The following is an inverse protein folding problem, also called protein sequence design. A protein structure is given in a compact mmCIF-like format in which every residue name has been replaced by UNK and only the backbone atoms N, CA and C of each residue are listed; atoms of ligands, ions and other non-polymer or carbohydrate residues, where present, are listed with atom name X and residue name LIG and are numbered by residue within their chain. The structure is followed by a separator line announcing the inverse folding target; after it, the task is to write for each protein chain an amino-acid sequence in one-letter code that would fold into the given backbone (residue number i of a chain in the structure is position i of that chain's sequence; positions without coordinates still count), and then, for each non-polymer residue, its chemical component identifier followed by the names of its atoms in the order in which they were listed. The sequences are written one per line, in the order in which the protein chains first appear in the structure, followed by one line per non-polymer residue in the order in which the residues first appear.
data_IF_452542513179
#
_entry.id   IF_452542513179
#
_cell.length_a   1.000
_cell.length_b   1.000
_cell.length_c   1.000
_cell.angle_alpha   90.00
_cell.angle_beta   90.00
_cell.angle_gamma   90.00
#
_symmetry.space_group_name_H-M   'P 1'
#
loop_
_entity.id
_entity.type
_entity.pdbx_description
1 polymer ?
#
# COMPACT_ATOMS: atom_id res chain seq x y z
N UNK A 1 3.31 29.13 -3.58
CA UNK A 1 4.18 27.90 -2.92
C UNK A 1 4.57 26.86 -4.08
N UNK A 2 5.23 26.27 -4.09
CA UNK A 2 6.13 25.61 -5.00
C UNK A 2 5.48 24.15 -5.00
N UNK A 3 5.42 23.42 -6.49
CA UNK A 3 5.13 21.75 -6.35
C UNK A 3 5.85 21.26 -6.94
N UNK A 4 6.26 20.36 -6.27
CA UNK A 4 6.82 19.41 -7.04
C UNK A 4 5.86 17.97 -7.11
N UNK A 5 6.19 17.20 -8.60
CA UNK A 5 5.53 15.81 -8.79
C UNK A 5 6.07 14.63 -9.19
N UNK A 6 5.35 13.82 -9.19
CA UNK A 6 5.78 12.75 -9.93
C UNK A 6 5.31 13.07 -11.46
N UNK A 7 6.41 12.72 -12.40
CA UNK A 7 6.23 12.76 -13.95
C UNK A 7 5.46 12.47 -14.49
N UNK A 8 4.38 11.36 -14.42
CA UNK A 8 3.27 10.70 -14.52
C UNK A 8 1.91 11.18 -14.05
N UNK A 9 1.87 11.76 -13.03
CA UNK A 9 1.09 12.21 -11.61
C UNK A 9 -0.04 12.41 -12.90
N UNK A 10 -0.45 13.52 -13.68
CA UNK A 10 -1.26 14.07 -14.41
C UNK A 10 -1.65 12.80 -15.37
N UNK A 11 -1.31 11.68 -15.58
CA UNK A 11 -1.22 10.85 -16.85
C UNK A 11 -2.48 9.40 -16.22
N UNK A 12 -2.79 9.92 -14.73
CA UNK A 12 -3.28 8.78 -14.56
C UNK A 12 -5.62 8.86 -14.29
N UNK A 13 -5.95 8.02 -15.11
CA UNK A 13 -7.08 8.05 -15.27
C UNK A 13 -7.81 6.71 -15.05
N UNK A 14 -9.02 7.10 -13.81
CA UNK A 14 -9.72 5.73 -13.66
C UNK A 14 -10.45 5.02 -14.12
N UNK A 15 -9.84 3.45 -14.13
CA UNK A 15 -10.75 2.14 -15.33
C UNK A 15 -12.22 2.04 -14.54
N UNK A 16 -12.86 2.25 -13.60
CA UNK A 16 -13.58 2.59 -12.93
C UNK A 16 -14.63 0.96 -12.85
N UNK A 17 -15.49 0.66 -13.68
CA UNK A 17 -16.08 -0.81 -13.79
C UNK A 17 -15.04 -2.00 -14.39
N UNK A 18 -13.78 -1.35 -14.62
CA UNK A 18 -12.95 -2.02 -15.37
C UNK A 18 -11.89 -2.76 -14.28
N UNK A 19 -11.83 -1.98 -13.34
CA UNK A 19 -11.25 -2.18 -12.27
C UNK A 19 -11.07 -3.66 -11.57
N UNK A 20 -9.78 -4.13 -11.61
CA UNK A 20 -9.54 -5.70 -11.04
C UNK A 20 -9.75 -5.91 -9.52
N UNK A 21 -9.47 -4.69 -9.10
CA UNK A 21 -9.47 -4.47 -7.25
C UNK A 21 -9.60 -2.93 -7.72
N UNK A 22 -11.09 -3.39 -7.02
CA UNK A 22 -11.75 -1.85 -6.39
C UNK A 22 -11.24 -0.96 -4.86
N UNK A 23 -10.98 0.47 -5.72
CA UNK A 23 -10.44 1.04 -3.87
C UNK A 23 -11.29 0.99 -2.79
N UNK A 24 -13.01 0.43 -2.85
CA UNK A 24 -13.52 0.14 -2.33
C UNK A 24 -13.52 -0.85 -1.14
N UNK A 25 -12.45 -1.53 -0.96
CA UNK A 25 -12.04 -2.97 -0.61
C UNK A 25 -10.58 -2.70 0.36
N UNK A 26 -10.89 -3.48 1.57
CA UNK A 26 -9.06 -3.87 2.39
C UNK A 26 -8.72 -2.50 2.83
N UNK A 27 -9.11 -1.41 3.42
CA UNK A 27 -8.91 -0.48 3.83
C UNK A 27 -9.84 0.77 4.39
N UNK A 28 -9.55 1.43 5.49
CA UNK A 28 -10.66 2.39 5.76
C UNK A 28 -10.65 3.48 5.22
N UNK A 29 -12.15 4.26 4.97
CA UNK A 29 -12.25 5.11 4.21
C UNK A 29 -12.47 6.05 4.86
N UNK A 30 -11.92 7.28 4.78
CA UNK A 30 -12.16 8.57 5.97
C UNK A 30 -13.60 9.61 5.36
N UNK A 31 -14.24 9.83 5.95
CA UNK A 31 -15.25 10.78 5.43
C UNK A 31 -15.09 12.68 6.34
N UNK A 32 -14.32 13.02 5.31
CA UNK A 32 -14.35 14.62 5.62
C UNK A 32 -15.53 15.64 5.96
N UNK A 33 -15.61 16.25 7.37
CA UNK A 33 -16.41 16.78 7.69
C UNK A 33 -17.59 17.47 7.11
N UNK A 34 -16.98 17.91 5.63
CA UNK A 34 -18.28 18.79 5.06
C UNK A 34 -18.80 17.75 4.04
N UNK A 35 -18.04 16.58 3.71
CA UNK A 35 -19.27 15.50 3.67
C UNK A 35 -19.82 14.86 4.55
N UNK A 36 -20.12 14.64 5.49
CA UNK A 36 -20.62 14.31 6.66
C UNK A 36 -22.19 15.05 6.87
N UNK A 37 -21.62 16.32 6.75
CA UNK A 37 -22.34 17.57 7.20
C UNK A 37 -23.40 17.48 5.99
N UNK A 38 -22.74 17.36 4.20
CA UNK A 38 -23.67 17.37 3.30
C UNK A 38 -25.00 16.55 3.36
N UNK A 39 -24.29 14.64 3.65
CA UNK A 39 -25.20 14.18 3.89
C UNK A 39 -26.42 14.16 4.78
N UNK A 40 -26.10 14.84 6.32
CA UNK A 40 -27.42 14.85 7.05
C UNK A 40 -28.04 16.33 6.76
N UNK A 41 -27.80 17.04 6.19
CA UNK A 41 -28.49 18.58 5.93
C UNK A 41 -29.30 17.65 4.53
N UNK A 42 -29.09 17.11 3.51
CA UNK A 42 -30.22 16.50 2.51
C UNK A 42 -30.74 15.42 2.83
N UNK A 43 -30.77 14.88 3.97
CA UNK A 43 -31.33 13.89 4.57
C UNK A 43 -31.04 12.23 4.34
N UNK A 44 -29.51 12.22 3.23
CA UNK A 44 -29.66 11.53 2.73
C UNK A 44 -28.43 10.28 3.98
N UNK A 45 -29.51 8.58 3.59
CA UNK A 45 -29.08 8.03 4.64
C UNK A 45 -27.76 7.07 4.45
N UNK A 46 -26.93 7.70 4.00
CA UNK A 46 -25.50 7.55 3.79
C UNK A 46 -24.59 7.78 5.40
N UNK A 47 -24.96 8.77 5.89
CA UNK A 47 -24.01 9.15 7.18
C UNK A 47 -24.57 8.11 8.47
N UNK A 48 -25.64 6.84 8.18
CA UNK A 48 -25.79 5.71 8.84
C UNK A 48 -24.75 4.77 8.21
N UNK A 49 -24.04 4.54 8.09
CA UNK A 49 -22.74 3.73 7.31
C UNK A 49 -21.63 4.57 8.02
N UNK A 50 -21.67 5.31 8.68
CA UNK A 50 -20.21 5.89 9.19
C UNK A 50 -20.75 5.49 10.86
N UNK A 51 -19.31 5.28 11.22
CA UNK A 51 -18.25 5.60 12.23
C UNK A 51 -17.62 6.75 12.65
N UNK A 52 -17.87 7.48 13.90
CA UNK A 52 -17.60 8.06 14.63
C UNK A 52 -15.95 7.45 14.82
N UNK A 53 -14.69 8.91 15.11
CA UNK A 53 -13.43 8.14 15.43
C UNK A 53 -12.40 8.89 16.06
N UNK A 54 -11.80 8.73 17.02
CA UNK A 54 -10.92 10.42 18.31
C UNK A 54 -10.60 11.16 16.60
N UNK A 55 -9.97 10.42 15.47
CA UNK A 55 -9.91 11.43 14.12
C UNK A 55 -11.08 12.12 12.69
N UNK A 56 -11.79 12.05 13.26
CA UNK A 56 -12.88 12.37 12.57
C UNK A 56 -14.18 10.73 12.10
N UNK A 57 -14.45 11.28 11.01
CA UNK A 57 -15.30 9.51 10.43
C UNK A 57 -14.73 8.99 9.35
N UNK A 58 -15.15 7.27 9.63
CA UNK A 58 -14.70 6.07 8.61
C UNK A 58 -15.98 5.78 7.68
N UNK A 59 -16.13 5.12 7.26
CA UNK A 59 -16.86 4.58 6.63
C UNK A 59 -17.27 2.88 7.35
N UNK A 60 -18.85 2.66 7.86
CA UNK A 60 -18.21 1.36 8.57
C UNK A 60 -18.29 0.28 7.20
N UNK A 61 -17.08 -0.57 7.56
CA UNK A 61 -17.49 -1.23 6.56
C UNK A 61 -18.32 -2.54 6.91
N UNK A 62 -19.08 -3.50 5.75
CA UNK A 62 -19.53 -4.62 6.19
C UNK A 62 -18.50 -5.70 6.24
N UNK A 63 -19.83 -6.47 6.96
CA UNK A 63 -18.74 -8.43 7.28
C UNK A 63 -17.36 -8.20 6.26
N UNK A 64 -17.12 -7.69 5.06
CA UNK A 64 -16.46 -8.39 3.99
C UNK A 64 -15.27 -7.11 3.39
N UNK A 65 -15.10 -6.26 4.19
CA UNK A 65 -14.26 -5.07 4.18
C UNK A 65 -14.42 -4.30 3.06
N UNK A 66 -15.32 -4.77 2.54
CA UNK A 66 -16.28 -3.95 1.42
C UNK A 66 -16.94 -2.40 2.00
N UNK A 67 -16.76 -1.22 1.06
CA UNK A 67 -17.33 -0.37 1.60
C UNK A 67 -18.83 -0.80 1.00
N UNK A 68 -20.18 -0.22 1.78
CA UNK A 68 -21.45 -0.75 1.96
C UNK A 68 -21.86 0.01 0.48
N UNK A 69 -21.15 1.00 -0.17
CA UNK A 69 -22.31 1.44 -1.36
C UNK A 69 -21.65 1.50 -2.76
N UNK A 70 -20.76 0.09 -2.47
CA UNK A 70 -20.47 -0.59 -3.83
C UNK A 70 -21.75 -1.36 -4.35
N UNK A 71 -21.79 -1.27 -5.52
CA UNK A 71 -23.16 -1.78 -6.60
C UNK A 71 -22.48 -1.58 -7.91
N UNK A 72 -22.38 -3.36 -7.85
CA UNK A 72 -22.13 -3.84 -9.01
C UNK A 72 -20.16 -3.44 -9.83
N UNK A 73 -19.28 -3.10 -9.18
CA UNK A 73 -18.18 -2.74 -9.06
C UNK A 73 -18.41 -1.03 -9.07
N UNK A 74 -19.24 -0.36 -8.81
CA UNK A 74 -19.37 1.07 -9.05
C UNK A 74 -20.12 1.37 -7.54
N UNK A 75 -19.52 2.70 -7.34
CA UNK A 75 -19.79 3.31 -6.43
C UNK A 75 -21.16 4.19 -6.30
N UNK A 76 -21.94 3.39 -5.63
CA UNK A 76 -23.71 3.80 -5.37
C UNK A 76 -23.61 5.66 -5.44
N UNK A 77 -22.98 5.92 -4.68
CA UNK A 77 -23.03 7.65 -4.41
C UNK A 77 -22.98 8.33 -5.08
N UNK A 78 -21.64 7.95 -6.17
CA UNK A 78 -21.65 8.20 -7.54
C UNK A 78 -22.83 8.56 -8.39
N UNK A 79 -23.03 6.92 -8.34
CA UNK A 79 -24.16 6.49 -9.22
C UNK A 79 -25.82 7.63 -9.12
N UNK A 80 -26.03 7.72 -7.74
CA UNK A 80 -27.04 8.30 -7.28
C UNK A 80 -27.41 9.93 -7.07
N UNK A 81 -26.04 10.35 -7.05
CA UNK A 81 -25.79 11.78 -6.69
C UNK A 81 -24.47 12.43 -7.24
N UNK A 82 -23.73 12.02 -7.54
CA UNK A 82 -22.52 12.61 -8.18
C UNK A 82 -21.01 12.68 -7.50
N UNK A 83 -20.15 13.02 -7.63
CA UNK A 83 -18.99 13.13 -7.26
C UNK A 83 -18.83 14.17 -5.90
N UNK A 84 -19.95 14.94 -6.30
CA UNK A 84 -20.18 16.44 -5.01
C UNK A 84 -20.61 15.68 -4.10
N UNK A 85 -21.26 14.44 -3.71
CA UNK A 85 -21.44 13.56 -2.78
C UNK A 85 -20.67 12.24 -2.08
N UNK A 86 -19.44 12.26 -2.87
CA UNK A 86 -18.61 11.41 -2.18
C UNK A 86 -17.00 12.28 -1.42
N UNK A 87 -16.37 11.35 -0.68
CA UNK A 87 -16.07 11.65 0.67
C UNK A 87 -14.39 12.49 -0.17
N UNK A 88 -13.65 13.31 0.41
CA UNK A 88 -12.48 14.39 -0.28
C UNK A 88 -11.45 13.03 -0.54
N UNK A 89 -11.14 11.64 0.52
CA UNK A 89 -10.23 10.77 0.16
C UNK A 89 -10.96 9.93 -0.77
N UNK A 90 -12.37 9.76 -1.06
CA UNK A 90 -12.55 8.55 -1.95
C UNK A 90 -12.40 10.00 -3.80
N UNK A 91 -12.49 10.98 -4.00
CA UNK A 91 -12.29 11.98 -4.60
C UNK A 91 -11.08 11.68 -5.07
N UNK A 92 -9.90 12.35 -4.07
CA UNK A 92 -8.62 12.31 -4.38
C UNK A 92 -7.63 11.04 -4.73
N UNK A 93 -8.35 10.21 -4.72
CA UNK A 93 -7.58 8.92 -4.77
C UNK A 93 -7.74 8.70 -6.03
N UNK A 94 -6.59 7.43 -6.26
CA UNK A 94 -4.99 7.44 -5.99
C UNK A 94 -4.07 8.69 -5.58
N UNK A 95 -4.77 10.06 -6.13
CA UNK A 95 -4.23 11.04 -6.06
C UNK A 95 -3.34 11.99 -4.65
N UNK A 96 -2.47 11.38 -4.40
CA UNK A 96 -2.05 11.79 -2.91
C UNK A 96 -1.35 13.12 -2.95
N UNK A 97 -1.44 14.13 -1.86
CA UNK A 97 -0.97 15.56 -1.60
C UNK A 97 -0.46 15.91 -0.10
N UNK A 98 0.82 15.92 -0.58
CA UNK A 98 1.84 16.17 1.06
C UNK A 98 1.80 17.68 0.69
N UNK A 99 2.21 18.10 2.33
CA UNK A 99 2.73 19.69 2.34
C UNK A 99 3.56 19.22 3.15
N UNK A 100 4.81 19.36 2.54
CA UNK A 100 6.42 19.85 2.76
C UNK A 100 7.07 21.25 3.44
N UNK A 101 7.43 21.65 4.21
CA UNK A 101 8.67 22.93 4.69
C UNK A 101 8.37 23.72 3.34
N UNK A 102 7.45 24.20 2.88
CA UNK A 102 6.99 25.35 1.56
C UNK A 102 6.79 24.49 0.72
N UNK A 103 6.70 23.44 0.81
CA UNK A 103 6.06 22.65 -1.20
C UNK A 103 5.13 21.66 -0.95
N UNK A 104 4.69 21.60 -1.75
CA UNK A 104 3.42 20.69 -2.19
C UNK A 104 4.29 19.55 -2.66
N UNK A 105 3.98 18.54 -2.53
CA UNK A 105 3.98 16.88 -2.65
C UNK A 105 3.35 16.57 -3.74
N UNK A 106 2.80 16.12 -5.03
CA UNK A 106 1.96 15.47 -5.44
C UNK A 106 2.67 13.87 -6.07
N UNK A 107 1.94 12.92 -5.90
CA UNK A 107 2.32 11.24 -5.95
C UNK A 107 0.98 10.70 -6.47
N UNK A 108 1.17 9.62 -7.02
CA UNK A 108 0.40 8.50 -7.37
C UNK A 108 0.44 7.33 -6.34
N UNK A 109 -0.40 7.18 -5.10
CA UNK A 109 -0.53 5.80 -4.52
C UNK A 109 -0.71 4.17 -4.89
N UNK A 110 0.64 3.68 -4.78
CA UNK A 110 0.84 2.24 -5.33
C UNK A 110 -0.63 1.26 -4.57
N UNK A 111 -1.75 2.13 -3.95
CA UNK A 111 -2.61 1.08 -3.24
C UNK A 111 -3.73 1.33 -4.38
N UNK A 112 -3.53 1.93 -5.26
CA UNK A 112 -4.45 1.74 -6.93
C UNK A 112 -3.88 0.68 -7.96
N UNK A 113 -4.67 -0.09 -8.06
CA UNK A 113 -3.98 -1.06 -9.46
C UNK A 113 -3.97 -0.51 -10.58
N UNK A 114 -4.20 0.61 -10.90
CA UNK A 114 -4.46 1.41 -11.97
C UNK A 114 -3.05 2.06 -11.97
N UNK A 115 -2.72 3.32 -10.71
CA UNK A 115 -1.80 3.75 -10.45
C UNK A 115 -0.55 3.05 -10.37
N UNK A 116 -0.45 1.75 -9.64
CA UNK A 116 0.94 0.79 -9.79
C UNK A 116 1.37 0.86 -11.15
N UNK A 117 0.49 0.46 -11.50
CA UNK A 117 0.63 0.45 -13.26
C UNK A 117 1.05 0.78 -14.07
N UNK A 118 0.60 2.49 -14.31
CA UNK A 118 1.15 3.67 -14.73
C UNK A 118 3.13 3.76 -13.83
N UNK A 119 2.91 3.48 -12.66
CA UNK A 119 4.21 4.03 -11.91
C UNK A 119 5.39 2.48 -12.31
N UNK A 120 4.47 1.54 -12.73
CA UNK A 120 5.74 0.41 -13.03
C UNK A 120 6.11 0.33 -14.53
N UNK A 121 5.35 0.99 -15.28
CA UNK A 121 5.79 1.07 -16.74
C UNK A 121 6.56 2.22 -16.89
N UNK A 122 6.65 3.49 -16.46
CA UNK A 122 7.46 4.81 -15.93
C UNK A 122 8.52 4.74 -15.40
N UNK A 123 9.78 5.17 -15.17
CA UNK A 123 10.90 5.66 -14.60
C UNK A 123 10.46 6.71 -13.87
N UNK A 124 10.87 6.51 -12.86
CA UNK A 124 10.58 7.05 -11.22
C UNK A 124 11.59 8.57 -11.56
N UNK A 125 10.90 9.11 -12.09
CA UNK A 125 11.38 10.99 -11.64
C UNK A 125 10.40 11.84 -11.29
N UNK A 126 10.76 13.01 -10.57
CA UNK A 126 10.06 13.92 -9.74
C UNK A 126 10.49 14.91 -10.61
N UNK A 127 8.98 16.12 -10.84
CA UNK A 127 9.66 17.14 -11.80
C UNK A 127 8.95 18.27 -10.68
N UNK A 128 10.23 19.60 -11.13
CA UNK A 128 9.70 20.98 -9.69
C UNK A 128 10.68 21.16 -9.75
N UNK A 129 11.31 22.41 -9.28
CA UNK A 129 11.99 23.21 -8.70
C UNK A 129 12.99 22.67 -7.49
N UNK A 130 12.14 21.68 -6.74
CA UNK A 130 13.06 21.06 -5.61
C UNK A 130 13.01 19.87 -5.66
N UNK A 131 13.05 19.51 -7.18
CA UNK A 131 13.18 18.15 -7.45
C UNK A 131 14.24 17.18 -7.59
N UNK A 132 15.32 18.33 -7.25
CA UNK A 132 17.03 17.24 -7.15
C UNK A 132 16.96 17.11 -5.64
N UNK A 133 16.93 18.05 -5.27
CA UNK A 133 17.40 18.00 -3.05
C UNK A 133 16.51 17.34 -2.57
N UNK A 134 14.98 16.85 -2.98
CA UNK A 134 14.12 15.46 -2.97
C UNK A 134 14.69 14.29 -3.25
N UNK A 135 15.22 14.18 -4.67
CA UNK A 135 15.63 13.05 -5.20
C UNK A 135 16.86 12.79 -4.40
N UNK A 136 17.85 13.54 -3.59
CA UNK A 136 19.06 13.18 -3.19
C UNK A 136 18.40 12.74 -1.54
N UNK A 137 17.46 13.35 -1.06
CA UNK A 137 17.37 12.94 0.19
C UNK A 137 16.65 11.14 -0.37
N UNK A 138 15.81 10.82 -0.85
CA UNK A 138 15.30 9.64 -1.02
C UNK A 138 16.45 8.87 -1.91
N UNK A 139 17.58 9.11 -2.58
CA UNK A 139 18.75 8.69 -2.52
C UNK A 139 19.41 8.11 -1.19
N UNK A 140 19.65 9.41 -0.17
CA UNK A 140 20.10 8.94 1.08
C UNK A 140 19.46 7.83 1.64
N UNK A 141 18.23 8.18 1.71
CA UNK A 141 17.21 6.55 2.17
C UNK A 141 16.96 5.77 2.01
N UNK A 142 17.60 5.36 0.56
CA UNK A 142 17.71 3.82 0.04
C UNK A 142 18.97 3.32 0.11
N UNK A 143 20.23 3.87 0.50
CA UNK A 143 21.65 3.81 0.51
C UNK A 143 21.74 3.77 2.41
N UNK A 144 20.68 3.66 3.43
CA UNK A 144 21.10 3.05 4.68
C UNK A 144 21.60 1.84 4.40
N UNK A 145 22.65 1.55 5.41
CA UNK A 145 23.11 0.21 5.36
C UNK A 145 22.03 -1.13 5.53
N UNK A 146 20.72 -0.70 5.97
CA UNK A 146 20.01 -1.92 6.60
C UNK A 146 18.61 -2.12 5.50
N UNK A 147 18.97 -1.02 4.42
CA UNK A 147 18.06 -1.15 2.97
C UNK A 147 19.27 -1.48 2.01
N UNK A 148 20.48 -1.39 1.88
CA UNK A 148 21.49 -1.87 1.24
C UNK A 148 21.84 -3.24 1.33
N UNK A 149 21.14 -3.40 2.70
CA UNK A 149 22.55 -5.01 3.43
C UNK A 149 20.61 -5.53 3.05
N UNK A 150 19.76 -5.56 3.28
CA UNK A 150 18.55 -6.08 2.94
C UNK A 150 17.96 -6.33 1.85
N UNK A 151 19.05 -5.88 0.55
CA UNK A 151 19.05 -6.75 -0.86
C UNK A 151 17.73 -6.80 -1.16
N UNK A 152 16.45 -5.40 -1.19
CA UNK A 152 15.38 -5.22 -1.61
C UNK A 152 15.14 -5.73 -2.83
N UNK A 153 16.33 -5.74 -3.55
CA UNK A 153 16.64 -5.86 -5.23
C UNK A 153 17.69 -7.22 -5.52
N UNK A 154 18.19 -7.66 -4.45
CA UNK A 154 19.40 -8.81 -4.68
C UNK A 154 18.89 -9.98 -3.47
N UNK A 155 19.81 -10.69 -3.63
CA UNK A 155 19.80 -12.47 -2.92
C UNK A 155 19.87 -12.52 -1.65
N UNK A 156 18.63 -12.75 -0.80
CA UNK A 156 19.43 -13.16 0.44
C UNK A 156 20.62 -14.12 1.00
N UNK A 157 21.43 -13.70 1.50
CA UNK A 157 22.67 -13.91 1.94
C UNK A 157 21.82 -15.58 2.93
N UNK A 158 22.66 -16.72 1.92
CA UNK A 158 22.36 -18.17 2.46
C UNK A 158 22.61 -18.52 3.87
N UNK A 159 22.03 -17.93 5.03
CA UNK A 159 21.93 -18.88 6.54
C UNK A 159 20.56 -18.31 6.85
N UNK A 160 20.12 -19.48 6.71
CA UNK A 160 19.01 -19.62 7.54
C UNK A 160 17.31 -19.52 6.63
N UNK A 161 17.54 -19.50 5.23
CA UNK A 161 16.64 -19.05 4.33
C UNK A 161 14.92 -19.51 4.48
N UNK A 162 15.33 -21.33 5.12
CA UNK A 162 14.15 -21.70 5.82
C UNK A 162 13.59 -21.55 6.96
N UNK A 163 14.62 -20.73 7.94
CA UNK A 163 13.72 -20.54 9.26
C UNK A 163 13.24 -18.76 9.04
N UNK A 164 13.69 -17.96 8.31
CA UNK A 164 12.78 -17.13 7.88
C UNK A 164 12.05 -17.41 7.13
N UNK A 165 11.84 -18.12 6.05
CA UNK A 165 10.54 -18.38 5.18
C UNK A 165 9.29 -19.08 5.95
N UNK A 166 10.16 -19.63 7.33
CA UNK A 166 8.96 -20.30 7.97
C UNK A 166 8.24 -19.06 8.71
N UNK A 167 8.93 -18.19 9.05
CA UNK A 167 8.25 -16.86 10.33
C UNK A 167 7.89 -15.54 9.04
N UNK A 168 8.50 -15.69 8.24
CA UNK A 168 7.57 -15.25 7.18
C UNK A 168 6.07 -15.54 6.71
N UNK A 169 6.12 -16.88 6.80
CA UNK A 169 5.07 -17.35 6.27
C UNK A 169 4.09 -16.84 7.43
N UNK A 170 4.26 -17.35 8.48
CA UNK A 170 3.25 -17.40 9.64
C UNK A 170 2.70 -15.84 9.68
N UNK A 171 3.90 -14.83 9.80
CA UNK A 171 3.72 -13.34 9.70
C UNK A 171 2.13 -13.23 8.97
N UNK A 172 2.87 -13.30 7.05
CA UNK A 172 2.06 -13.60 6.25
C UNK A 172 0.45 -14.05 6.29
N UNK A 173 0.44 -15.45 6.80
CA UNK A 173 -0.93 -15.80 6.98
C UNK A 173 -1.85 -15.00 8.00
N UNK A 174 -1.12 -14.85 9.53
CA UNK A 174 -2.04 -13.92 10.50
C UNK A 174 -2.49 -12.64 9.80
N UNK A 175 -1.78 -12.00 9.04
CA UNK A 175 -2.09 -11.08 8.22
C UNK A 175 -3.23 -11.32 7.72
N UNK A 176 -2.96 -12.01 6.58
CA UNK A 176 -3.89 -12.23 5.37
C UNK A 176 -5.18 -12.72 5.89
N UNK A 177 -5.11 -13.47 7.18
CA UNK A 177 -6.39 -14.20 7.98
C UNK A 177 -7.59 -13.22 7.92
N UNK A 178 -7.32 -12.30 8.52
CA UNK A 178 -7.94 -10.83 9.16
C UNK A 178 -8.40 -10.05 7.58
N UNK A 179 -8.12 -10.45 6.47
CA UNK A 179 -8.09 -9.82 4.96
C UNK A 179 -9.51 -11.09 4.26
N UNK A 180 -9.53 -12.55 4.65
CA UNK A 180 -9.58 -13.68 3.96
C UNK A 180 -10.72 -13.34 3.58
N UNK A 181 -11.30 -11.95 2.97
CA UNK A 181 -12.47 -12.21 2.15
C UNK A 181 -12.20 -11.21 0.97
N UNK A 182 -11.33 -10.69 1.17
CA UNK A 182 -10.46 -9.94 -0.51
C UNK A 182 -9.87 -10.67 -1.60
N UNK A 183 -10.48 -10.49 -2.09
CA UNK A 183 -10.31 -11.81 -3.44
C UNK A 183 -9.20 -12.58 -3.40
N UNK A 184 -8.22 -11.43 -3.72
CA UNK A 184 -6.79 -11.62 -3.89
C UNK A 184 -5.92 -12.87 -3.15
N UNK A 185 -6.55 -12.51 -1.94
CA UNK A 185 -5.42 -13.48 -1.11
C UNK A 185 -6.98 -15.26 -0.95
N UNK A 186 -8.04 -15.18 -1.47
CA UNK A 186 -8.07 -16.43 -1.77
C UNK A 186 -7.48 -17.61 -1.94
N UNK A 187 -6.94 -17.40 -3.66
CA UNK A 187 -6.12 -18.53 -3.45
C UNK A 187 -4.93 -19.11 -2.44
N UNK A 188 -4.41 -18.32 -1.75
CA UNK A 188 -3.16 -18.24 -0.33
C UNK A 188 -3.75 -18.91 0.56
N UNK A 189 -4.90 -18.83 0.72
CA UNK A 189 -6.05 -19.22 1.97
C UNK A 189 -5.63 -20.93 1.91
N UNK A 190 -6.19 -21.26 0.28
CA UNK A 190 -6.42 -22.57 0.55
C UNK A 190 -4.65 -23.42 0.14
N UNK A 191 -3.82 -22.71 0.25
CA UNK A 191 -2.28 -23.47 -0.29
C UNK A 191 -1.72 -23.50 1.10
N UNK A 192 -2.17 -23.37 2.35
CA UNK A 192 -1.24 -22.98 3.37
C UNK A 192 -0.20 -23.98 3.42
N UNK A 193 -0.93 -25.50 3.21
CA UNK A 193 -0.27 -26.92 3.22
C UNK A 193 0.95 -27.21 2.66
N UNK A 194 1.03 -26.70 1.45
CA UNK A 194 1.80 -27.68 0.53
C UNK A 194 2.87 -26.62 0.29
N UNK A 195 3.62 -25.63 0.73
CA UNK A 195 5.25 -24.60 0.24
C UNK A 195 6.48 -25.78 0.75
N UNK A 196 6.89 -25.82 -0.31
CA UNK A 196 8.03 -26.38 -0.54
C UNK A 196 9.14 -25.35 -0.62
N UNK A 197 10.12 -25.12 0.26
CA UNK A 197 11.43 -24.34 0.27
C UNK A 197 12.06 -24.22 -1.01
N UNK A 198 12.12 -25.64 -1.47
CA UNK A 198 13.44 -25.98 -2.61
C UNK A 198 13.58 -25.24 -4.04
N UNK A 199 12.92 -24.14 -4.12
CA UNK A 199 12.90 -23.50 -5.17
C UNK A 199 13.51 -22.09 -5.02
N UNK A 200 13.90 -21.63 -3.81
CA UNK A 200 14.31 -20.42 -3.86
C UNK A 200 15.55 -19.07 -4.68
N UNK A 201 17.00 -20.75 -5.07
CA UNK A 201 17.43 -19.95 -5.52
C UNK A 201 17.00 -19.20 -7.23
N UNK A 202 15.58 -19.88 -7.92
CA UNK A 202 15.22 -20.15 -8.92
C UNK A 202 14.04 -18.86 -9.31
N UNK A 203 13.53 -18.99 -7.59
CA UNK A 203 12.91 -17.07 -7.26
C UNK A 203 13.74 -16.06 -7.22
N UNK A 204 14.48 -16.09 -6.85
CA UNK A 204 15.33 -15.22 -6.50
C UNK A 204 16.06 -14.78 -8.08
N UNK A 205 16.46 -15.64 -8.84
CA UNK A 205 16.86 -15.19 -9.60
C UNK A 205 15.77 -14.93 -10.70
N UNK A 206 14.88 -14.73 -10.83
CA UNK A 206 12.89 -14.61 -11.28
C UNK A 206 12.75 -12.90 -10.93
N UNK A 207 13.05 -12.83 -9.74
CA UNK A 207 12.65 -11.49 -8.67
C UNK A 207 13.92 -10.60 -9.47
N UNK A 208 15.20 -10.97 -9.76
CA UNK A 208 16.05 -10.05 -9.67
C UNK A 208 15.63 -9.52 -11.33
N UNK A 209 15.60 -10.51 -12.86
CA UNK A 209 15.02 -10.04 -13.48
C UNK A 209 13.77 -9.31 -13.80
N UNK A 210 12.89 -8.56 -12.38
CA UNK A 210 11.90 -7.42 -12.46
C UNK A 210 12.40 -6.51 -11.50
N UNK A 211 13.47 -6.67 -11.13
CA UNK A 211 13.88 -5.82 -9.91
C UNK A 211 13.54 -4.34 -10.49
N UNK A 212 13.46 -3.94 -11.57
CA UNK A 212 12.99 -2.47 -11.80
C UNK A 212 11.97 -2.16 -11.88
N UNK A 213 11.08 -3.19 -12.38
CA UNK A 213 9.68 -3.02 -11.88
C UNK A 213 9.32 -2.77 -10.87
N UNK A 214 9.92 -3.41 -9.19
CA UNK A 214 9.88 -3.25 -8.55
C UNK A 214 10.70 -2.41 -7.52
N UNK A 215 11.87 -1.98 -8.29
CA UNK A 215 12.43 -0.58 -7.64
C UNK A 215 11.44 0.55 -8.08
N UNK A 216 10.68 0.81 -9.67
CA UNK A 216 9.73 2.27 -9.79
C UNK A 216 8.84 2.36 -8.50
N UNK A 217 8.14 1.00 -8.32
CA UNK A 217 7.12 0.77 -6.73
C UNK A 217 7.30 1.20 -6.12
N UNK A 218 8.40 1.00 -5.66
CA UNK A 218 9.00 1.38 -3.84
C UNK A 218 9.50 2.62 -4.05
N UNK A 219 10.57 3.15 -4.94
CA UNK A 219 10.64 4.55 -4.97
C UNK A 219 9.65 5.36 -5.03
N UNK A 220 8.16 4.99 -6.13
CA UNK A 220 7.02 5.67 -5.70
C UNK A 220 6.14 5.77 -4.02
N UNK A 221 6.85 4.97 -3.35
CA UNK A 221 6.08 5.11 -1.94
C UNK A 221 7.04 5.50 -0.86
N UNK A 222 8.64 5.68 -1.52
CA UNK A 222 9.20 6.29 -0.71
C UNK A 222 9.05 7.67 -0.99
N UNK A 223 8.82 8.60 -1.74
CA UNK A 223 8.07 9.57 -2.27
C UNK A 223 7.17 10.07 -1.65
N UNK A 224 5.49 9.31 -1.52
CA UNK A 224 4.45 9.24 -0.81
C UNK A 224 4.61 9.34 0.44
N UNK A 225 5.62 8.70 1.22
CA UNK A 225 5.13 8.41 2.57
C UNK A 225 6.98 8.99 3.28
N UNK A 226 7.57 8.96 2.78
CA UNK A 226 9.08 8.91 3.71
C UNK A 226 9.49 10.63 2.99
N UNK A 227 8.95 11.11 4.21
CA UNK A 227 8.72 12.75 4.09
C UNK A 227 10.29 13.56 4.80
N UNK A 228 10.79 14.69 5.24
CA UNK A 228 12.20 14.74 6.15
C UNK A 228 11.81 14.94 7.33
N UNK A 229 10.86 14.12 8.01
CA UNK A 229 10.52 14.61 8.96
C UNK A 229 11.27 13.16 10.19
N UNK A 230 10.83 13.17 11.59
CA UNK A 230 11.40 12.17 12.49
C UNK A 230 10.60 10.88 12.24
N UNK A 231 9.31 11.14 11.59
CA UNK A 231 8.97 9.52 10.97
C UNK A 231 9.23 8.92 9.91
N UNK A 232 10.01 9.24 8.73
CA UNK A 232 10.73 8.87 8.08
C UNK A 232 11.06 7.19 8.35
N UNK A 233 11.92 6.84 9.24
CA UNK A 233 12.00 5.60 9.80
C UNK A 233 11.24 4.51 10.07
N UNK A 234 9.99 5.12 10.47
CA UNK A 234 8.96 4.24 10.66
C UNK A 234 7.88 3.96 9.93
N UNK A 235 7.73 5.17 8.69
CA UNK A 235 7.08 4.89 7.62
C UNK A 235 7.63 3.58 6.55
N UNK A 236 9.11 3.63 6.50
CA UNK A 236 9.99 3.24 6.00
C UNK A 236 9.97 1.57 6.51
N UNK A 237 9.72 1.48 7.84
CA UNK A 237 9.16 0.02 8.05
C UNK A 237 8.50 -0.46 7.85
N UNK A 238 7.25 -0.09 7.99
CA UNK A 238 6.28 0.16 7.30
C UNK A 238 5.99 -0.70 6.03
N UNK A 239 7.01 0.41 5.05
CA UNK A 239 7.38 0.07 3.53
C UNK A 239 8.02 -1.38 3.63
N UNK A 240 8.90 -1.77 4.20
CA UNK A 240 9.49 -2.95 3.64
C UNK A 240 8.59 -3.94 4.01
N UNK A 241 7.89 -3.76 5.43
CA UNK A 241 7.07 -4.94 5.55
C UNK A 241 5.85 -5.48 4.57
N UNK A 242 5.47 -4.62 3.49
CA UNK A 242 4.44 -4.43 2.69
C UNK A 242 5.37 -5.21 1.43
N UNK A 243 6.94 -4.79 1.26
CA UNK A 243 7.90 -5.75 0.46
C UNK A 243 8.05 -7.31 0.66
N UNK A 244 8.35 -7.15 2.43
CA UNK A 244 8.36 -8.82 2.58
C UNK A 244 7.06 -9.66 2.63
N UNK A 245 5.79 -9.03 2.66
CA UNK A 245 4.63 -9.48 2.01
C UNK A 245 4.47 -9.62 0.33
N UNK A 246 4.51 -8.99 -0.26
CA UNK A 246 4.83 -9.40 -1.51
C UNK A 246 5.50 -9.79 -2.13
N UNK A 247 6.66 -9.99 -1.75
CA UNK A 247 7.64 -11.14 -2.33
C UNK A 247 7.29 -12.33 -1.34
N UNK A 248 6.80 -12.57 -0.43
CA UNK A 248 6.19 -13.75 0.18
C UNK A 248 4.97 -14.28 -0.86
N UNK A 249 3.88 -13.84 -1.38
CA UNK A 249 3.07 -13.76 -2.11
C UNK A 249 3.68 -14.09 -3.35
N UNK A 250 4.53 -13.30 -3.69
CA UNK A 250 5.22 -13.70 -5.44
C UNK A 250 5.85 -15.54 -5.36
N UNK A 251 6.46 -15.05 -4.18
CA UNK A 251 7.04 -16.94 -3.36
C UNK A 251 6.10 -18.09 -3.96
N UNK A 252 4.89 -17.79 -3.23
CA UNK A 252 4.29 -18.88 -2.80
C UNK A 252 3.03 -19.14 -3.81
N UNK A 253 3.25 -17.76 -5.02
CA UNK A 253 2.31 -18.14 -6.92
C UNK A 253 2.92 -17.91 -7.65
N UNK A 254 3.14 -16.86 -8.25
CA UNK A 254 4.50 -16.76 -9.39
C UNK A 254 4.56 -15.37 -9.45
N UNK A 255 5.88 -15.44 -10.20
CA UNK A 255 6.48 -14.01 -10.49
C UNK A 255 5.99 -13.51 -11.73
N UNK A 256 5.19 -12.69 -12.24
CA UNK A 256 4.89 -11.85 -13.37
C UNK A 256 4.96 -10.63 -12.50
N UNK A 257 4.83 -9.49 -13.56
CA UNK A 257 4.96 -8.45 -13.78
C UNK A 257 3.36 -7.64 -13.26
N UNK A 258 2.18 -8.59 -13.68
CA UNK A 258 1.08 -8.57 -12.86
C UNK A 258 0.56 -9.09 -11.56
N UNK A 259 1.37 -9.95 -11.17
CA UNK A 259 1.37 -10.15 -9.67
C UNK A 259 2.34 -9.30 -8.62
N UNK A 260 3.60 -8.51 -9.63
CA UNK A 260 3.82 -7.51 -8.36
C UNK A 260 2.99 -6.01 -8.15
N UNK A 261 2.59 -6.32 -9.23
CA UNK A 261 1.48 -4.67 -9.49
C UNK A 261 0.38 -5.25 -8.64
N UNK A 262 -0.63 -6.38 -8.36
CA UNK A 262 -1.46 -6.42 -7.54
C UNK A 262 -0.83 -6.77 -6.25
N UNK A 263 -0.21 -7.37 -6.06
CA UNK A 263 0.03 -7.64 -4.76
C UNK A 263 1.03 -6.29 -4.22
N UNK A 264 1.57 -5.61 -4.43
CA UNK A 264 2.41 -4.33 -4.27
C UNK A 264 0.93 -3.45 -3.89
N UNK A 265 -0.19 -3.33 -4.45
CA UNK A 265 -1.20 -2.81 -4.78
C UNK A 265 -2.10 -2.94 -3.04
N UNK A 266 -2.40 -4.04 -3.13
CA UNK A 266 -3.23 -4.95 -2.10
C UNK A 266 -2.52 -4.56 -1.15
N UNK A 267 -1.00 -5.06 -0.23
CA UNK A 267 -0.40 -5.00 0.66
C UNK A 267 -0.29 -3.19 0.70
N UNK A 268 -0.02 -2.46 0.14
CA UNK A 268 -0.10 -1.13 0.70
C UNK A 268 -1.42 -0.44 0.85
N UNK A 269 -2.65 -1.21 0.42
CA UNK A 269 -3.66 -1.08 1.01
C UNK A 269 -4.62 -2.03 2.87
N UNK A 270 -3.86 -2.59 2.81
CA UNK A 270 -3.81 -3.36 4.19
C UNK A 270 -2.51 -3.06 5.24
N UNK A 271 -1.63 -2.43 5.00
CA UNK A 271 -0.56 -2.37 5.70
C UNK A 271 -0.59 -0.47 5.49
N UNK A 272 -0.11 -0.03 4.42
CA UNK A 272 0.44 1.48 4.53
C UNK A 272 -0.94 2.38 4.23
N UNK A 273 -2.43 1.92 4.00
CA UNK A 273 -3.35 2.77 4.30
C UNK A 273 -4.05 2.24 5.60
N UNK A 274 -3.86 1.59 6.03
CA UNK A 274 -4.39 0.88 7.65
C UNK A 274 -3.56 0.79 8.52
N UNK A 275 -3.01 1.61 8.72
CA UNK A 275 -1.57 1.70 9.90
C UNK A 275 -1.85 1.73 11.37
N UNK A 276 -2.78 2.32 11.52
CA UNK A 276 -3.96 2.03 12.69
C UNK A 276 -4.40 0.42 13.44
N UNK A 277 -4.70 -0.05 12.31
CA UNK A 277 -4.96 -1.76 12.64
C UNK A 277 -3.64 -2.35 12.54
N UNK A 278 -2.80 -2.24 11.77
CA UNK A 278 -1.32 -2.75 11.91
C UNK A 278 -0.50 -2.60 12.88
N UNK A 279 -0.57 -1.16 14.16
CA UNK A 279 0.09 -0.78 14.91
C UNK A 279 -1.20 -1.24 16.25
N UNK A 280 -2.08 -1.62 15.78
CA UNK A 280 -2.47 -2.97 16.81
C UNK A 280 -2.32 -4.06 17.07
N UNK A 281 -1.86 -4.73 16.00
CA UNK A 281 -1.72 -6.08 15.51
C UNK A 281 -0.24 -5.98 16.07
N UNK A 282 0.91 -5.30 15.60
CA UNK A 282 2.09 -5.04 16.49
C UNK A 282 2.50 -5.09 17.63
N UNK A 283 1.02 -4.51 18.43
CA UNK A 283 1.68 -4.43 20.08
C UNK A 283 0.63 -5.44 20.31
N UNK A 284 -0.34 -6.17 20.00
CA UNK A 284 -0.54 -7.41 20.26
C UNK A 284 0.02 -8.34 20.68
N UNK A 285 0.71 -8.87 19.29
CA UNK A 285 1.72 -9.80 19.21
C UNK A 285 3.32 -9.55 19.53
N UNK A 286 3.58 -8.53 19.25
CA UNK A 286 4.71 -8.23 19.68
C UNK A 286 5.13 -6.97 20.96
N UNK A 287 4.40 -6.70 21.29
CA UNK A 287 4.35 -5.19 22.44
C UNK A 287 4.22 -4.06 21.90
N UNK A 288 4.81 -3.76 20.79
CA UNK A 288 5.36 -2.51 20.74
C UNK A 288 4.20 -2.19 19.20
N UNK A 289 3.96 -0.91 19.27
CA UNK A 289 3.25 -0.74 17.74
C UNK A 289 3.56 -0.41 16.46
N UNK A 290 4.90 -0.12 16.51
CA UNK A 290 5.53 -0.19 15.01
C UNK A 290 6.45 -1.97 15.18
N UNK A 291 6.42 -1.91 13.93
CA UNK A 291 7.82 -3.43 13.81
C UNK A 291 9.36 -2.65 14.13
N UNK A 292 9.83 -3.98 15.02
CA UNK A 292 11.06 -3.78 15.10
C UNK A 292 11.82 -3.94 14.64
N UNK A 293 12.39 -2.94 14.34
CA UNK A 293 13.79 -2.45 13.04
C UNK A 293 14.85 -3.63 12.94
N UNK A 294 15.14 -4.34 13.87
CA UNK A 294 15.89 -5.42 13.72
C UNK A 294 15.08 -7.07 13.48
N UNK A 295 13.76 -7.03 13.49
CA UNK A 295 13.11 -7.94 12.86
C UNK A 295 13.04 -7.91 11.65
N UNK A 296 12.17 -6.59 11.50
CA UNK A 296 11.83 -6.06 9.83
C UNK A 296 13.36 -6.30 9.17
N UNK A 297 14.51 -6.05 9.30
CA UNK A 297 16.21 -6.42 8.89
C UNK A 297 15.99 -8.33 9.05
N UNK A 298 16.16 -8.84 9.91
CA UNK A 298 16.21 -10.46 9.94
C UNK A 298 14.96 -11.22 8.77
N UNK A 299 14.23 -10.72 8.70
CA UNK A 299 13.11 -10.83 7.53
C UNK A 299 13.14 -10.71 6.15
N UNK A 300 13.89 -9.30 5.97
CA UNK A 300 14.37 -9.39 4.50
C UNK A 300 15.83 -10.11 4.00
#
# INVERSE_FOLDING_TARGET
METIKQKYFDSFSCNAEKCSFTCCSGWDINVDFKTYRLWKKENLSYEKQVKKTKNGYIIKKRTFENCPYIKNGLCKIILEKGEKYISGTCRSFPRVENMQNGHTELSLSCACIEAAKIIAENNFEILGEYAENRTNILKKLTSMPYIENADLFNEPRNENVNSKLKEINILFYDIIQNYKKVPVFKPFLCRFKNYKYTDWEKFSAKLKLNSETIKRLYMSKFFEYCTDDTLAEERLLFILLEYILMRHALFISSITKENIIIYTAVFSRIIGNNEEAVRDYFKEIFGNEIPDKKYICALL
#
